data_IF_877449995113
#
_entry.id   IF_877449995113
#
_cell.length_a   1.000
_cell.length_b   1.000
_cell.length_c   1.000
_cell.angle_alpha   90.00
_cell.angle_beta   90.00
_cell.angle_gamma   90.00
#
_symmetry.space_group_name_H-M   'P 1'
#
loop_
_entity.id
_entity.type
_entity.pdbx_description
1 polymer ?
#
# COMPACT_ATOMS: atom_id res chain seq x y z
N UNK A 1 -0.01 -14.14 6.17
CA UNK A 1 1.97 -15.37 6.27
C UNK A 1 1.45 -16.06 5.16
N UNK A 2 0.81 -17.35 5.99
CA UNK A 2 0.59 -18.90 5.02
C UNK A 2 -0.13 -18.39 4.15
N UNK A 3 -1.28 -17.66 3.41
CA UNK A 3 -1.61 -17.82 2.28
C UNK A 3 -0.98 -17.09 1.55
N UNK A 4 -0.02 -15.61 1.90
CA UNK A 4 0.62 -15.54 0.59
C UNK A 4 1.73 -16.29 0.55
N UNK A 5 2.35 -17.06 1.69
CA UNK A 5 3.42 -18.59 0.51
C UNK A 5 2.72 -19.71 -0.11
N UNK A 6 1.62 -19.25 0.12
CA UNK A 6 0.59 -20.46 -0.82
C UNK A 6 0.28 -20.20 -2.38
N UNK A 7 -0.13 -18.55 -2.38
CA UNK A 7 0.10 -17.50 -3.48
C UNK A 7 1.15 -17.95 -4.23
N UNK A 8 2.69 -17.62 -3.81
CA UNK A 8 3.77 -17.41 -4.10
C UNK A 8 3.92 -18.67 -4.46
N UNK A 9 3.76 -19.97 -3.90
CA UNK A 9 4.07 -21.42 -4.67
C UNK A 9 3.07 -21.89 -5.26
N UNK A 10 1.45 -20.94 -5.76
CA UNK A 10 0.96 -21.59 -7.02
C UNK A 10 1.60 -20.49 -8.02
N UNK A 11 2.02 -19.22 -7.90
CA UNK A 11 2.51 -18.23 -8.88
C UNK A 11 3.88 -18.45 -9.64
N UNK A 12 4.72 -19.19 -8.42
CA UNK A 12 5.81 -19.18 -8.56
C UNK A 12 6.44 -17.43 -8.52
N UNK A 13 7.61 -17.96 -7.70
CA UNK A 13 8.56 -16.92 -7.13
C UNK A 13 9.43 -15.87 -8.49
N UNK A 14 9.75 -16.77 -8.84
CA UNK A 14 10.32 -15.88 -10.49
C UNK A 14 9.30 -15.18 -11.25
N UNK A 15 7.97 -15.52 -11.80
CA UNK A 15 6.62 -15.19 -12.18
C UNK A 15 6.16 -13.92 -11.13
N UNK A 16 6.23 -14.03 -9.66
CA UNK A 16 5.88 -12.52 -9.33
C UNK A 16 7.62 -11.76 -9.35
N UNK A 17 8.73 -11.89 -9.33
CA UNK A 17 9.73 -11.06 -9.68
C UNK A 17 9.49 -10.46 -11.02
N UNK A 18 9.45 -11.22 -11.80
CA UNK A 18 9.32 -10.53 -12.97
C UNK A 18 7.89 -9.91 -13.65
N UNK A 19 7.14 -9.85 -12.95
CA UNK A 19 5.64 -9.24 -12.76
C UNK A 19 5.94 -7.84 -11.66
N UNK A 20 6.36 -7.68 -10.99
CA UNK A 20 6.93 -6.48 -10.20
C UNK A 20 8.07 -5.77 -10.90
N UNK A 21 9.00 -6.62 -11.70
CA UNK A 21 9.58 -5.75 -12.34
C UNK A 21 8.93 -5.60 -13.80
N UNK A 22 8.26 -6.18 -14.36
CA UNK A 22 7.67 -5.88 -15.81
C UNK A 22 6.48 -4.45 -15.19
N UNK A 23 5.98 -4.07 -13.72
CA UNK A 23 5.46 -3.17 -13.54
C UNK A 23 6.00 -1.94 -13.27
N UNK A 24 7.35 -1.86 -13.16
CA UNK A 24 8.01 -1.00 -13.03
C UNK A 24 8.98 -0.84 -12.05
N UNK A 25 9.03 -2.19 -10.65
CA UNK A 25 9.53 -1.92 -10.01
C UNK A 25 10.92 -2.29 -10.02
N UNK A 26 12.05 -1.42 -9.44
CA UNK A 26 13.48 -1.21 -9.32
C UNK A 26 14.23 -2.10 -8.53
N UNK A 27 13.83 -1.96 -7.13
CA UNK A 27 14.50 -2.72 -5.93
C UNK A 27 13.35 -4.33 -5.42
N UNK A 28 13.91 -4.50 -6.79
CA UNK A 28 12.52 -6.02 -6.66
C UNK A 28 13.72 -7.67 -6.27
N UNK A 29 13.39 -7.90 -4.91
CA UNK A 29 14.03 -8.99 -4.70
C UNK A 29 15.74 -8.62 -3.98
N UNK A 30 16.17 -7.57 -3.85
CA UNK A 30 17.78 -7.51 -3.80
C UNK A 30 18.45 -8.63 -2.79
N UNK A 31 19.33 -9.30 -3.69
CA UNK A 31 20.00 -10.30 -2.84
C UNK A 31 19.07 -11.50 -2.20
N UNK A 32 17.98 -11.65 -2.49
CA UNK A 32 17.08 -12.26 -2.24
C UNK A 32 16.00 -11.59 -1.25
N UNK A 33 16.16 -10.53 -0.71
CA UNK A 33 15.36 -9.80 0.65
C UNK A 33 14.25 -9.33 0.21
N UNK A 34 13.04 -9.32 0.84
CA UNK A 34 12.14 -8.74 1.14
C UNK A 34 12.34 -6.62 1.26
N UNK A 35 13.27 -6.17 0.22
CA UNK A 35 13.34 -4.88 0.19
C UNK A 35 12.52 -4.31 -0.56
N UNK A 36 11.73 -2.79 -0.25
CA UNK A 36 11.35 -1.80 -1.59
C UNK A 36 11.57 -0.84 -1.04
N UNK A 37 10.80 0.29 -2.12
CA UNK A 37 11.15 1.80 -1.60
C UNK A 37 9.20 2.36 -1.75
N UNK A 38 9.35 3.61 -1.28
CA UNK A 38 8.20 4.11 -1.65
C UNK A 38 7.58 4.61 -3.53
N UNK A 39 8.76 4.39 -3.55
CA UNK A 39 8.36 4.86 -5.35
C UNK A 39 7.77 3.27 -5.45
N UNK A 40 8.65 1.86 -5.80
CA UNK A 40 7.92 0.87 -6.12
C UNK A 40 6.69 0.21 -5.38
N UNK A 41 6.32 0.90 -4.64
CA UNK A 41 4.86 1.03 -3.81
C UNK A 41 3.94 1.49 -4.14
N UNK A 42 4.43 2.35 -4.57
CA UNK A 42 3.23 3.77 -5.15
C UNK A 42 3.12 3.28 -6.43
N UNK A 43 4.15 2.45 -7.30
CA UNK A 43 4.08 2.22 -8.92
C UNK A 43 3.50 0.76 -8.97
N UNK A 44 3.25 -0.09 -7.65
CA UNK A 44 2.31 -1.12 -7.81
C UNK A 44 0.89 -0.88 -7.25
N UNK A 45 0.64 -0.04 -6.15
CA UNK A 45 -0.04 0.71 -6.18
C UNK A 45 -0.89 1.34 -7.63
N UNK A 46 -0.31 2.18 -8.37
CA UNK A 46 -0.77 2.55 -9.91
C UNK A 46 -0.95 1.23 -10.98
N UNK A 47 -0.59 0.21 -10.82
CA UNK A 47 -0.70 -0.89 -11.70
C UNK A 47 -2.02 -1.83 -11.14
N UNK A 48 -2.37 -1.49 -9.85
CA UNK A 48 -3.60 -1.70 -8.96
C UNK A 48 -4.98 -1.44 -9.85
N UNK A 49 -4.48 -0.08 -9.84
CA UNK A 49 -5.48 0.62 -10.61
C UNK A 49 -6.03 0.58 -11.90
N UNK A 50 -4.58 0.60 -12.20
CA UNK A 50 -5.05 0.39 -13.82
C UNK A 50 -4.95 -1.40 -14.30
N UNK A 51 -5.08 -2.42 -13.91
CA UNK A 51 -5.49 -3.26 -13.22
C UNK A 51 -7.42 -3.37 -13.22
N UNK A 52 -7.92 -2.42 -12.55
CA UNK A 52 -9.05 -2.16 -12.32
C UNK A 52 -9.96 -1.68 -13.72
N UNK A 53 -8.63 -0.87 -14.48
CA UNK A 53 -9.48 -0.20 -15.55
C UNK A 53 -9.30 -1.39 -16.74
N UNK A 54 -8.64 -2.25 -16.75
CA UNK A 54 -8.39 -3.23 -17.38
C UNK A 54 -9.25 -4.66 -17.41
N UNK A 55 -9.81 -4.99 -16.12
CA UNK A 55 -10.91 -5.75 -15.96
C UNK A 55 -11.13 -5.25 -14.44
N UNK A 56 -12.24 -4.83 -14.84
CA UNK A 56 -13.08 -4.00 -13.81
C UNK A 56 -13.94 -4.94 -12.50
N UNK A 57 -14.49 -6.51 -13.32
CA UNK A 57 -14.53 -7.26 -11.97
C UNK A 57 -13.44 -7.85 -11.20
N UNK A 58 -12.73 -7.92 -11.56
CA UNK A 58 -11.13 -8.37 -10.55
C UNK A 58 -10.51 -7.73 -10.16
N UNK A 59 -10.41 -6.51 -11.14
CA UNK A 59 -9.90 -5.32 -10.09
C UNK A 59 -10.83 -4.63 -8.98
N UNK A 60 -11.90 -4.58 -9.05
CA UNK A 60 -12.58 -3.76 -8.39
C UNK A 60 -12.75 -4.84 -7.13
N UNK A 61 -12.80 -6.08 -7.17
CA UNK A 61 -12.68 -7.48 -6.36
C UNK A 61 -11.30 -6.91 -5.08
N UNK A 62 -10.21 -6.63 -6.16
CA UNK A 62 -8.88 -6.32 -5.09
C UNK A 62 -8.66 -5.17 -4.53
N UNK A 63 -9.01 -4.41 -5.02
CA UNK A 63 -9.32 -2.66 -4.53
C UNK A 63 -10.38 -2.99 -3.35
N UNK A 64 -11.47 -3.56 -3.12
CA UNK A 64 -12.36 -3.62 -2.17
C UNK A 64 -11.69 -4.67 -0.84
N UNK A 65 -11.12 -5.55 -0.96
CA UNK A 65 -10.38 -6.57 -0.09
C UNK A 65 -9.07 -5.53 0.35
N UNK A 66 -8.60 -4.39 -0.46
CA UNK A 66 -7.94 -3.66 0.13
C UNK A 66 -8.36 -2.48 1.18
N UNK A 67 -9.71 -2.14 0.63
CA UNK A 67 -10.32 -1.04 1.61
C UNK A 67 -11.24 -1.57 2.79
N UNK A 68 -10.96 -3.27 2.93
CA UNK A 68 -11.82 -4.00 4.03
C UNK A 68 -11.19 -4.56 4.78
N UNK A 69 -9.56 -4.22 5.17
CA UNK A 69 -8.76 -4.88 5.96
C UNK A 69 -8.89 -4.56 7.28
N UNK A 70 -8.75 -5.74 8.19
CA UNK A 70 -9.00 -5.83 9.92
C UNK A 70 -8.13 -4.19 10.32
N UNK A 71 -7.04 -3.97 9.48
CA UNK A 71 -6.29 -2.71 10.08
C UNK A 71 -6.55 -1.37 9.81
N UNK A 72 -6.85 -0.56 10.29
CA UNK A 72 -7.25 0.79 9.80
C UNK A 72 -6.43 1.75 10.66
N UNK A 73 -5.06 1.67 11.01
CA UNK A 73 -4.09 2.57 12.05
C UNK A 73 -3.18 3.48 11.28
N UNK A 74 -3.07 2.57 10.31
CA UNK A 74 -2.06 3.61 9.16
C UNK A 74 -2.79 4.84 8.63
N UNK A 75 -2.46 5.08 7.16
CA UNK A 75 -3.18 5.67 6.10
C UNK A 75 -4.59 5.75 6.57
N UNK A 76 -5.67 5.45 6.97
CA UNK A 76 -6.95 5.42 7.06
C UNK A 76 -7.42 6.53 8.32
N UNK A 77 -6.30 5.79 9.42
CA UNK A 77 -6.62 5.86 10.80
C UNK A 77 -6.86 7.41 11.38
N UNK A 78 -6.58 8.64 10.83
CA UNK A 78 -6.83 9.88 10.82
C UNK A 78 -7.85 10.81 10.25
N UNK A 79 -8.32 9.98 9.34
CA UNK A 79 -9.43 10.00 7.74
C UNK A 79 -10.55 9.88 7.95
N UNK A 80 -11.32 11.00 7.77
CA UNK A 80 -12.68 10.75 8.19
C UNK A 80 -13.16 9.35 7.67
N UNK A 81 -13.58 8.68 8.22
CA UNK A 81 -14.30 7.23 8.05
C UNK A 81 -15.31 6.99 6.81
N UNK A 82 -15.74 8.23 6.36
CA UNK A 82 -16.66 7.78 4.79
C UNK A 82 -15.64 7.98 3.86
N UNK A 83 -14.61 8.30 4.20
CA UNK A 83 -13.62 8.58 2.83
C UNK A 83 -13.05 6.77 2.89
N UNK A 84 -12.90 6.37 1.58
CA UNK A 84 -12.40 4.98 0.96
C UNK A 84 -10.92 5.18 1.00
N UNK A 85 -10.24 4.35 1.97
CA UNK A 85 -8.99 4.47 1.63
C UNK A 85 -8.21 2.74 1.40
N UNK A 86 -8.12 2.39 0.09
CA UNK A 86 -7.72 1.07 -0.36
C UNK A 86 -6.20 1.04 0.02
N UNK A 87 -5.91 0.39 0.73
CA UNK A 87 -4.11 0.16 1.53
C UNK A 87 -4.24 -1.28 1.82
N UNK A 88 -2.30 -1.28 2.32
CA UNK A 88 -1.49 -2.21 2.88
C UNK A 88 -0.94 -2.11 4.18
N UNK A 89 -0.76 -1.87 5.49
CA UNK A 89 -0.23 -1.60 6.17
C UNK A 89 1.17 -3.24 6.34
N UNK A 90 2.40 -2.28 6.66
CA UNK A 90 3.23 -3.78 7.01
C UNK A 90 4.07 -3.34 8.25
N UNK A 91 4.17 -4.34 9.03
CA UNK A 91 5.24 -4.00 10.19
C UNK A 91 6.29 -5.01 10.48
N UNK A 92 7.40 -4.79 10.68
CA UNK A 92 8.31 -5.95 11.13
C UNK A 92 8.84 -5.51 12.47
N UNK A 93 9.90 -5.40 12.94
CA UNK A 93 10.80 -4.94 13.94
C UNK A 93 11.40 -3.67 13.27
N UNK A 94 10.73 -2.40 14.72
CA UNK A 94 11.36 -1.35 13.48
C UNK A 94 11.29 -1.07 12.58
N UNK A 95 9.67 -1.17 12.19
CA UNK A 95 9.08 -0.70 10.69
C UNK A 95 8.08 -0.80 10.72
N UNK A 96 7.25 0.04 10.90
CA UNK A 96 5.66 0.24 10.08
C UNK A 96 5.64 1.17 8.65
N UNK A 97 5.04 0.96 7.78
CA UNK A 97 4.85 1.39 6.72
C UNK A 97 3.38 1.02 6.86
N UNK A 98 2.73 1.87 5.34
CA UNK A 98 1.60 1.46 4.92
C UNK A 98 1.75 2.29 3.23
N UNK A 99 0.77 1.68 2.74
CA UNK A 99 0.82 1.94 0.96
C UNK A 99 -0.16 1.86 0.58
N UNK A 100 -1.01 3.24 -0.30
CA UNK A 100 -2.73 3.13 -0.74
C UNK A 100 -3.09 3.88 -1.20
N UNK A 101 -4.25 4.14 -1.93
CA UNK A 101 -5.06 5.48 -2.40
C UNK A 101 -5.85 5.54 -1.57
N UNK A 102 -6.05 6.92 -1.68
CA UNK A 102 -6.95 7.76 -0.84
C UNK A 102 -8.46 8.36 -1.89
N UNK A 103 -9.28 8.04 -1.67
CA UNK A 103 -10.09 8.24 -2.38
C UNK A 103 -11.21 9.20 -2.19
N UNK A 104 -10.55 10.62 -2.02
CA UNK A 104 -11.30 11.87 -1.49
C UNK A 104 -11.87 12.27 -3.50
N UNK A 105 -12.28 13.63 -2.96
CA UNK A 105 -12.24 14.54 -4.42
C UNK A 105 -11.41 14.65 -5.22
N UNK A 106 -10.09 14.93 -4.92
CA UNK A 106 -9.03 14.74 -5.63
C UNK A 106 -8.11 13.40 -5.17
N UNK A 107 -8.41 11.88 -6.02
CA UNK A 107 -7.90 10.80 -5.14
C UNK A 107 -6.59 11.03 -5.49
N UNK A 108 -5.98 10.04 -4.73
CA UNK A 108 -3.80 10.66 -4.13
C UNK A 108 -3.82 9.07 -4.05
N UNK A 109 -2.28 8.19 -4.54
CA UNK A 109 -1.55 7.45 -3.64
C UNK A 109 -0.59 7.96 -2.73
N UNK A 110 -0.93 7.38 -1.60
CA UNK A 110 0.27 7.89 -0.58
C UNK A 110 1.23 6.45 -0.06
N UNK A 111 2.12 6.43 -0.48
CA UNK A 111 2.72 5.33 0.46
C UNK A 111 4.17 6.10 1.73
N UNK A 112 3.92 5.36 2.70
CA UNK A 112 4.95 5.83 4.04
C UNK A 112 5.96 4.83 4.08
N UNK A 113 6.80 4.45 4.72
CA UNK A 113 7.57 3.94 5.24
C UNK A 113 8.79 4.62 6.19
N UNK A 114 8.52 3.53 7.12
CA UNK A 114 9.49 3.50 8.16
C UNK A 114 10.98 3.14 8.31
N UNK A 115 11.72 3.28 9.16
CA UNK A 115 13.19 2.77 9.41
C UNK A 115 13.34 3.36 11.02
N UNK A 116 13.25 2.29 12.26
CA UNK A 116 14.42 2.79 13.46
C UNK A 116 13.45 3.16 14.07
N UNK A 117 11.92 2.93 14.10
CA UNK A 117 10.82 3.30 14.69
C UNK A 117 11.04 2.17 16.20
N UNK A 118 11.22 3.20 17.32
CA UNK A 118 11.18 1.94 18.34
C UNK A 118 9.69 1.55 18.87
N UNK A 119 9.02 1.82 18.98
CA UNK A 119 7.45 1.85 19.14
C UNK A 119 6.93 1.59 17.38
N UNK A 120 6.43 0.34 17.44
CA UNK A 120 5.47 0.05 15.87
C UNK A 120 4.10 0.88 15.56
N UNK A 121 3.44 0.93 16.74
CA UNK A 121 2.12 1.18 17.05
C UNK A 121 2.10 3.11 16.81
N UNK A 122 3.28 3.78 17.69
CA UNK A 122 3.91 5.31 17.21
C UNK A 122 4.01 5.21 16.08
N UNK A 123 5.01 4.23 15.33
CA UNK A 123 5.07 4.35 13.65
C UNK A 123 3.67 4.51 12.76
N UNK A 124 3.04 3.71 13.55
CA UNK A 124 1.64 3.74 12.94
C UNK A 124 0.70 5.06 13.08
N UNK A 125 1.09 5.55 14.30
CA UNK A 125 0.03 7.04 14.55
C UNK A 125 1.15 8.10 13.73
N UNK A 126 2.06 8.00 13.71
CA UNK A 126 3.08 9.31 12.59
C UNK A 126 2.41 8.91 10.95
N UNK A 127 2.72 7.69 10.39
CA UNK A 127 2.01 7.15 9.14
C UNK A 127 0.53 7.77 9.15
N UNK A 128 -0.41 7.79 10.20
CA UNK A 128 -1.97 8.47 10.17
C UNK A 128 -1.82 9.96 10.05
N UNK A 129 -1.08 10.80 10.92
CA UNK A 129 -0.49 12.14 10.72
C UNK A 129 -0.48 12.34 9.58
N UNK A 130 0.88 11.66 9.00
CA UNK A 130 1.16 12.47 7.43
C UNK A 130 0.20 12.41 6.52
N UNK A 131 -0.83 11.04 6.94
CA UNK A 131 -1.99 10.93 5.69
C UNK A 131 -3.19 11.78 6.13
N UNK A 132 -3.17 12.28 7.34
CA UNK A 132 -4.13 13.44 7.50
C UNK A 132 -4.03 14.77 6.39
N UNK A 133 -2.21 14.89 6.89
CA UNK A 133 -1.74 16.26 6.37
C UNK A 133 -2.09 16.19 4.80
N UNK A 134 -1.46 15.01 4.03
CA UNK A 134 -1.97 14.96 2.56
C UNK A 134 -3.39 15.10 2.17
N UNK A 135 -4.24 14.55 3.01
CA UNK A 135 -5.72 14.31 2.74
C UNK A 135 -6.45 16.27 2.86
N UNK A 136 -5.93 16.97 3.77
CA UNK A 136 -6.43 18.14 4.21
C UNK A 136 -5.40 19.06 3.37
N UNK A 137 -4.41 18.76 2.51
CA UNK A 137 -3.88 19.26 1.43
C UNK A 137 -4.48 19.24 0.04
N UNK A 138 -4.73 17.69 0.04
CA UNK A 138 -5.86 17.55 -1.36
C UNK A 138 -7.02 18.11 -0.98
N UNK A 139 -8.07 18.52 -0.11
CA UNK A 139 -8.97 18.66 0.05
C UNK A 139 -9.42 20.32 -0.25
N UNK A 140 -7.79 20.76 0.53
CA UNK A 140 -7.86 22.21 0.12
C UNK A 140 -7.93 23.07 -1.26
N UNK A 141 -7.20 22.41 -2.34
CA UNK A 141 -6.96 22.45 -3.48
C UNK A 141 -7.86 22.81 -4.32
N UNK A 142 -8.69 23.68 -5.02
CA UNK A 142 -9.83 23.67 -5.86
C UNK A 142 -9.02 23.46 -7.43
#
# INVERSE_FOLDING_TARGET
>A
NIAYRMLVKHAGKETLIDFMKYSGGQTVFPGGKNLTTARDMSVYVQATLDFVKKDPKNGKRLLDDLAHSIYHVGLPGQIPAQIIVAHKEGDIDNVAADAGVVFCARPYILVVLSKGVKDVDQGFRDIAGISKITYNYQTQLK
#
